data_IF_779810470167
#
_entry.id   IF_779810470167
#
_cell.length_a   1.000
_cell.length_b   1.000
_cell.length_c   1.000
_cell.angle_alpha   90.00
_cell.angle_beta   90.00
_cell.angle_gamma   90.00
#
_symmetry.space_group_name_H-M   'P 1'
#
loop_
_entity.id
_entity.type
_entity.pdbx_description
1 polymer ?
#
# COMPACT_ATOMS: atom_id res chain seq x y z
N UNK A 1 16.62 -18.34 -2.96
CA UNK A 1 16.16 -17.30 -2.33
C UNK A 1 17.59 -16.68 -2.11
N UNK A 2 17.73 -15.20 -2.77
CA UNK A 2 18.76 -14.36 -2.39
C UNK A 2 18.71 -14.00 -0.76
N UNK A 3 19.69 -14.20 -0.59
CA UNK A 3 20.06 -13.83 1.02
C UNK A 3 19.12 -12.60 1.62
N UNK A 4 18.91 -11.47 1.33
CA UNK A 4 18.01 -10.31 1.47
C UNK A 4 16.31 -10.61 2.16
N UNK A 5 16.11 -11.78 1.13
CA UNK A 5 14.54 -12.12 1.29
C UNK A 5 14.31 -12.78 2.48
N UNK A 6 15.25 -13.48 3.36
CA UNK A 6 15.16 -14.55 4.35
C UNK A 6 14.94 -13.61 5.53
N UNK A 7 15.84 -12.56 5.65
CA UNK A 7 15.38 -11.17 6.73
C UNK A 7 13.78 -10.78 7.13
N UNK A 8 13.24 -10.95 5.54
CA UNK A 8 11.95 -9.70 5.89
C UNK A 8 11.18 -11.08 6.24
N UNK A 9 11.15 -12.69 5.56
CA UNK A 9 10.21 -13.50 5.52
C UNK A 9 9.95 -13.99 7.27
N UNK A 10 10.45 -13.73 8.51
CA UNK A 10 10.60 -13.75 9.66
C UNK A 10 9.92 -12.62 10.19
N UNK A 11 9.55 -11.45 9.94
CA UNK A 11 9.22 -10.18 10.00
C UNK A 11 7.46 -10.17 9.19
N UNK A 12 7.32 -10.71 8.44
CA UNK A 12 5.53 -10.65 7.72
C UNK A 12 6.32 -9.62 6.79
N UNK A 13 7.08 -9.10 6.08
CA UNK A 13 7.67 -8.12 5.22
C UNK A 13 7.73 -8.71 4.19
N UNK A 14 7.88 -8.10 3.02
CA UNK A 14 8.34 -8.35 1.47
C UNK A 14 9.05 -6.92 1.08
N UNK A 15 9.82 -7.46 0.04
CA UNK A 15 10.17 -6.90 -0.77
C UNK A 15 9.23 -6.31 -2.20
N UNK A 16 8.61 -5.46 -2.49
CA UNK A 16 7.46 -5.34 -3.62
C UNK A 16 7.77 -5.34 -4.69
N UNK A 17 7.26 -5.08 -5.98
CA UNK A 17 7.63 -4.52 -7.08
C UNK A 17 6.59 -3.88 -7.06
N UNK A 18 6.91 -2.52 -7.60
CA UNK A 18 6.48 -0.80 -7.51
C UNK A 18 6.18 -0.50 -8.96
N UNK A 19 4.86 -0.08 -9.39
CA UNK A 19 4.26 0.10 -10.38
C UNK A 19 3.84 1.73 -10.17
N UNK A 20 4.78 2.46 -10.88
CA UNK A 20 5.11 4.11 -11.05
C UNK A 20 4.55 4.28 -12.29
N UNK A 21 3.30 5.73 -12.75
CA UNK A 21 3.54 6.27 -13.94
C UNK A 21 4.54 6.63 -14.68
N UNK A 22 4.69 6.54 -15.79
CA UNK A 22 6.33 6.49 -16.90
C UNK A 22 6.40 7.98 -16.40
N UNK A 23 7.98 8.23 -17.00
CA UNK A 23 8.10 9.52 -17.02
C UNK A 23 7.55 10.19 -17.54
N UNK A 24 7.56 11.46 -17.66
CA UNK A 24 6.66 12.99 -17.55
C UNK A 24 4.95 12.88 -17.81
N UNK A 25 4.61 11.77 -16.96
CA UNK A 25 2.86 11.52 -16.44
C UNK A 25 3.01 12.61 -15.68
N UNK A 26 2.37 13.21 -15.74
CA UNK A 26 1.46 14.41 -15.02
C UNK A 26 1.03 13.68 -13.52
N UNK A 27 2.18 13.58 -12.40
CA UNK A 27 1.82 13.53 -11.46
C UNK A 27 0.62 14.25 -10.48
N UNK A 28 0.54 15.13 -10.39
CA UNK A 28 -0.44 15.87 -10.15
C UNK A 28 -1.79 15.57 -9.86
N UNK A 29 -2.08 14.97 -11.24
CA UNK A 29 -3.47 14.22 -11.20
C UNK A 29 -3.47 12.77 -11.20
N UNK A 30 -2.28 12.13 -11.18
CA UNK A 30 -1.95 11.06 -10.51
C UNK A 30 -2.23 10.59 -9.35
N UNK A 31 -1.83 11.29 -8.46
CA UNK A 31 -2.05 10.94 -7.12
C UNK A 31 -3.00 11.01 -6.11
N UNK A 32 -4.53 10.83 -6.25
CA UNK A 32 -5.37 10.96 -5.46
C UNK A 32 -5.49 10.13 -3.87
N UNK A 33 -6.23 10.96 -3.53
CA UNK A 33 -6.41 10.51 -1.92
C UNK A 33 -6.80 9.01 -1.60
N UNK A 34 -6.48 8.72 -0.55
CA UNK A 34 -7.20 7.18 -0.01
C UNK A 34 -8.71 7.06 -0.55
N UNK A 35 -9.15 6.11 -1.20
CA UNK A 35 -10.67 6.06 -1.74
C UNK A 35 -11.63 5.88 -0.17
N UNK A 36 -10.94 5.60 0.81
CA UNK A 36 -11.59 5.72 1.93
C UNK A 36 -12.37 7.06 2.95
N UNK A 37 -11.35 8.21 2.37
CA UNK A 37 -11.54 9.44 2.98
C UNK A 37 -12.90 10.08 2.15
N UNK A 38 -13.28 11.45 2.49
CA UNK A 38 -14.47 11.75 1.82
C UNK A 38 -15.27 10.62 1.55
N UNK A 39 -15.90 9.81 2.26
CA UNK A 39 -16.68 8.80 2.31
C UNK A 39 -18.32 9.33 2.17
N UNK A 40 -18.73 10.28 2.53
CA UNK A 40 -19.97 11.49 2.33
C UNK A 40 -20.12 12.21 1.06
N UNK A 41 -18.73 12.82 0.97
CA UNK A 41 -18.88 14.01 -0.35
C UNK A 41 -18.31 14.06 -1.43
N UNK A 42 -19.71 13.39 -2.20
CA UNK A 42 -19.46 13.11 -3.13
C UNK A 42 -18.70 14.20 -4.15
N UNK A 43 -19.28 15.72 -4.25
CA UNK A 43 -18.24 16.79 -4.70
C UNK A 43 -17.41 16.94 -4.67
N UNK A 44 -16.52 16.13 -3.70
CA UNK A 44 -14.98 15.95 -3.31
C UNK A 44 -14.86 15.39 -4.91
N UNK A 45 -14.97 14.27 -4.94
CA UNK A 45 -15.18 13.45 -5.78
C UNK A 45 -15.02 13.51 -7.30
N UNK A 46 -16.23 14.38 -7.16
CA UNK A 46 -16.32 15.45 -9.01
C UNK A 46 -15.50 16.20 -9.31
N UNK A 47 -14.90 16.99 -8.13
CA UNK A 47 -13.84 17.81 -8.06
C UNK A 47 -12.23 17.05 -8.47
N UNK A 48 -12.20 16.07 -7.87
CA UNK A 48 -11.16 15.21 -8.47
C UNK A 48 -11.12 14.76 -9.76
N UNK A 49 -12.57 14.01 -10.06
CA UNK A 49 -12.28 13.75 -11.67
C UNK A 49 -12.97 14.76 -12.55
N UNK A 50 -12.64 15.82 -12.50
CA UNK A 50 -13.06 17.37 -13.44
C UNK A 50 -11.37 17.82 -13.33
N UNK A 51 -10.76 17.78 -12.48
CA UNK A 51 -9.35 17.60 -12.26
C UNK A 51 -8.30 17.16 -13.07
N UNK A 52 -8.47 15.29 -12.87
CA UNK A 52 -8.02 14.54 -13.46
C UNK A 52 -8.30 14.80 -14.71
N UNK A 53 -9.51 14.79 -15.46
CA UNK A 53 -10.42 15.00 -16.57
C UNK A 53 -9.95 13.38 -17.36
N UNK A 54 -9.49 13.36 -18.66
CA UNK A 54 -8.91 12.04 -19.09
C UNK A 54 -7.06 11.72 -19.33
N UNK A 55 -6.77 12.17 -17.98
CA UNK A 55 -5.16 12.69 -18.30
C UNK A 55 -5.06 10.97 -17.59
N UNK A 56 -4.19 9.90 -17.28
CA UNK A 56 -3.89 8.88 -16.40
C UNK A 56 -3.83 9.30 -15.18
N UNK A 57 -4.77 8.58 -14.31
CA UNK A 57 -4.67 8.84 -12.75
C UNK A 57 -5.24 7.81 -12.01
N UNK A 58 -4.93 7.38 -10.75
CA UNK A 58 -5.42 6.63 -9.79
C UNK A 58 -6.76 6.75 -9.20
N UNK A 59 -7.50 7.65 -9.82
CA UNK A 59 -8.98 7.58 -9.57
C UNK A 59 -9.88 7.17 -10.86
N UNK A 60 -9.38 6.74 -11.65
CA UNK A 60 -9.96 5.79 -12.35
C UNK A 60 -9.70 4.01 -12.10
N UNK A 61 -8.50 4.06 -11.55
CA UNK A 61 -8.24 2.46 -10.92
C UNK A 61 -9.16 2.34 -9.43
N UNK A 62 -9.66 3.06 -8.89
CA UNK A 62 -10.43 2.65 -7.10
C UNK A 62 -12.07 3.45 -7.55
N UNK A 63 -12.53 2.71 -6.40
CA UNK A 63 -13.97 2.72 -6.33
C UNK A 63 -13.71 3.75 -4.65
N UNK A 64 -14.56 4.98 -4.87
CA UNK A 64 -14.66 5.75 -3.64
C UNK A 64 -15.45 5.73 -2.81
N UNK A 65 -15.32 5.08 -1.51
CA UNK A 65 -16.04 4.91 -0.54
C UNK A 65 -17.52 5.43 -1.25
N UNK A 66 -17.75 6.56 -0.79
CA UNK A 66 -18.67 7.39 -1.26
C UNK A 66 -19.86 6.78 -2.68
N UNK A 67 -19.27 5.47 -3.45
CA UNK A 67 -19.93 4.80 -4.12
C UNK A 67 -20.12 3.49 -4.30
N UNK A 68 -19.79 2.86 -2.69
CA UNK A 68 -19.72 1.36 -2.10
C UNK A 68 -21.31 0.78 -2.25
N UNK A 69 -22.27 2.13 -2.16
CA UNK A 69 -23.98 1.19 -2.00
C UNK A 69 -24.42 1.64 -3.95
N UNK A 70 -23.85 2.46 -4.55
CA UNK A 70 -24.26 2.35 -5.63
C UNK A 70 -24.88 0.84 -6.53
N UNK A 71 -26.05 1.33 -7.18
CA UNK A 71 -26.53 0.41 -7.80
C UNK A 71 -25.61 -0.13 -9.44
N UNK A 72 -24.89 0.58 -9.71
CA UNK A 72 -23.89 0.37 -10.83
C UNK A 72 -22.27 0.06 -10.63
N UNK A 73 -22.65 -0.55 -9.03
CA UNK A 73 -21.15 -1.20 -8.41
C UNK A 73 -20.41 -2.01 -9.48
N UNK A 74 -21.12 -3.57 -10.14
CA UNK A 74 -20.58 -4.46 -10.98
C UNK A 74 -20.08 -4.05 -12.39
N UNK A 75 -20.26 -2.96 -12.89
CA UNK A 75 -19.92 -1.57 -14.13
C UNK A 75 -18.60 -1.01 -13.53
N UNK A 76 -18.82 -0.27 -12.43
CA UNK A 76 -17.74 0.47 -12.04
C UNK A 76 -16.31 -0.92 -11.70
N UNK A 77 -16.92 -1.90 -11.12
CA UNK A 77 -15.54 -2.83 -10.92
C UNK A 77 -15.11 -3.27 -12.23
N UNK A 78 -15.74 -3.41 -13.27
CA UNK A 78 -15.01 -4.00 -14.42
C UNK A 78 -14.79 -3.05 -15.31
N UNK A 79 -15.17 -1.30 -15.60
CA UNK A 79 -14.57 -0.64 -15.85
C UNK A 79 -13.32 -0.55 -15.08
N UNK A 80 -12.96 -0.70 -14.07
CA UNK A 80 -11.93 -0.27 -13.00
C UNK A 80 -10.57 -1.70 -13.32
N UNK A 81 -11.01 -2.62 -13.38
CA UNK A 81 -10.61 -3.54 -14.17
C UNK A 81 -9.63 -3.62 -15.45
N UNK A 82 -10.51 -3.22 -16.51
CA UNK A 82 -10.05 -3.16 -18.01
C UNK A 82 -9.33 -1.67 -17.66
N UNK A 83 -9.02 -0.65 -16.82
CA UNK A 83 -8.35 0.27 -17.34
C UNK A 83 -6.93 -0.18 -16.62
N UNK A 84 -7.20 -0.49 -15.37
CA UNK A 84 -5.95 -1.71 -14.78
C UNK A 84 -5.07 -1.84 -15.95
N UNK A 85 -5.95 -3.58 -16.33
CA UNK A 85 -5.09 -3.94 -18.09
C UNK A 85 -4.68 -2.73 -19.17
N UNK A 86 -5.38 -1.68 -19.45
CA UNK A 86 -4.90 -0.57 -20.76
C UNK A 86 -3.22 0.29 -19.46
N UNK A 87 -3.67 0.27 -18.78
CA UNK A 87 -2.97 0.63 -18.18
C UNK A 87 -1.41 0.30 -18.09
N UNK A 88 -1.23 -1.00 -17.64
CA UNK A 88 -0.46 -2.52 -17.63
C UNK A 88 -0.27 -2.55 -19.53
N UNK A 89 -1.00 -2.93 -20.36
CA UNK A 89 -0.94 -2.94 -21.58
C UNK A 89 0.11 -1.57 -22.25
N UNK A 90 -0.56 -0.68 -22.38
CA UNK A 90 -0.47 1.00 -23.04
C UNK A 90 0.95 1.57 -22.43
N UNK A 91 1.89 0.52 -21.59
CA UNK A 91 3.17 1.21 -21.24
C UNK A 91 2.69 2.93 -19.95
N UNK A 92 1.77 2.51 -19.80
CA UNK A 92 1.60 3.96 -18.62
C UNK A 92 2.43 3.52 -17.67
N UNK A 93 2.33 2.57 -17.15
CA UNK A 93 2.92 2.08 -16.06
C UNK A 93 4.73 1.65 -16.40
N UNK A 94 5.49 1.91 -15.34
CA UNK A 94 7.06 1.21 -15.69
C UNK A 94 6.91 0.50 -13.79
N UNK A 95 7.59 -0.62 -13.82
CA UNK A 95 8.12 -1.63 -12.91
C UNK A 95 9.28 -1.03 -12.59
N UNK A 96 9.06 -0.86 -11.25
CA UNK A 96 10.43 -1.08 -10.38
C UNK A 96 10.47 -2.43 -9.31
N UNK A 97 11.56 -3.20 -10.25
CA UNK A 97 11.24 -4.49 -9.12
C UNK A 97 12.28 -4.16 -7.83
N UNK A 98 11.48 -5.51 -7.23
CA UNK A 98 12.38 -5.16 -5.80
C UNK A 98 12.61 -4.38 -4.91
N UNK A 99 11.66 -3.37 -4.47
CA UNK A 99 11.64 -1.83 -4.36
C UNK A 99 11.06 -1.32 -2.68
N UNK A 100 11.86 -0.95 -2.13
CA UNK A 100 11.13 -0.36 -1.50
C UNK A 100 11.06 1.24 -1.78
N UNK A 101 10.30 2.03 -1.12
CA UNK A 101 10.03 3.85 -1.39
C UNK A 101 10.31 4.20 -0.08
N UNK A 102 10.75 5.32 0.20
CA UNK A 102 11.19 5.84 1.53
C UNK A 102 10.50 7.11 1.05
N UNK A 103 9.00 7.75 1.66
CA UNK A 103 8.42 8.54 1.47
C UNK A 103 8.83 9.68 2.44
N UNK A 104 8.80 11.01 1.64
CA UNK A 104 8.60 12.96 2.47
C UNK A 104 7.60 13.12 1.79
N UNK A 105 6.71 13.03 2.74
CA UNK A 105 5.40 14.34 2.67
C UNK A 105 5.29 15.44 3.59
N UNK A 106 5.35 16.92 2.93
CA UNK A 106 5.34 17.99 3.15
C UNK A 106 4.03 18.37 3.40
N UNK A 107 2.96 18.59 4.41
CA UNK A 107 1.87 18.96 4.58
C UNK A 107 1.92 20.18 4.17
N UNK A 108 0.02 20.78 3.54
CA UNK A 108 -0.10 22.62 3.62
C UNK A 108 0.45 23.56 4.76
N UNK A 109 0.50 22.56 5.88
CA UNK A 109 0.49 23.17 7.16
C UNK A 109 2.08 23.28 7.44
N UNK A 110 3.00 22.65 6.54
CA UNK A 110 4.45 22.90 6.40
C UNK A 110 4.88 21.52 7.60
N UNK A 111 4.10 20.82 7.84
CA UNK A 111 4.61 19.55 8.43
C UNK A 111 5.30 18.42 7.73
N UNK A 112 6.57 18.15 7.79
CA UNK A 112 7.32 16.96 7.04
C UNK A 112 6.77 15.13 7.80
N UNK A 113 6.34 14.87 7.20
CA UNK A 113 6.47 13.08 7.71
C UNK A 113 7.17 11.89 6.90
N UNK A 114 8.19 11.43 7.18
CA UNK A 114 8.46 10.27 6.27
C UNK A 114 8.22 9.02 6.75
N UNK A 115 7.57 7.85 5.62
CA UNK A 115 7.00 6.30 5.47
C UNK A 115 7.78 5.56 4.97
N UNK A 116 7.95 4.55 4.78
CA UNK A 116 8.31 3.45 3.99
C UNK A 116 7.22 2.87 3.55
N UNK A 117 7.24 2.71 2.19
CA UNK A 117 5.94 1.81 1.14
C UNK A 117 7.03 0.06 1.41
N UNK A 118 6.03 -0.59 2.28
CA UNK A 118 6.93 -1.90 1.84
C UNK A 118 5.51 -2.99 1.61
N UNK A 119 6.04 -4.06 1.54
CA UNK A 119 4.32 -5.51 1.54
C UNK A 119 4.57 -5.70 2.41
N UNK A 120 3.28 -6.38 2.84
CA UNK A 120 3.06 -7.33 4.35
C UNK A 120 2.83 -8.81 3.83
N UNK A 121 3.00 -9.34 4.32
CA UNK A 121 2.85 -10.75 4.07
C UNK A 121 1.68 -11.29 4.64
N UNK A 122 0.54 -11.03 4.33
CA UNK A 122 -0.43 -11.53 4.49
C UNK A 122 -1.04 -12.94 5.70
N UNK A 123 -0.15 -13.82 5.52
CA UNK A 123 -0.23 -14.66 5.98
C UNK A 123 0.61 -15.18 7.90
N UNK A 124 1.13 -13.03 8.41
CA UNK A 124 1.42 -12.78 9.69
C UNK A 124 0.47 -11.72 9.76
N UNK A 125 -0.55 -11.76 9.05
CA UNK A 125 -1.89 -10.84 9.71
C UNK A 125 -3.03 -11.44 9.58
N UNK A 126 -3.63 -11.32 11.25
CA UNK A 126 -4.41 -11.84 11.16
C UNK A 126 -5.61 -10.63 12.03
N UNK A 127 -6.61 -9.92 11.76
CA UNK A 127 -7.73 -9.58 12.07
C UNK A 127 -9.10 -10.02 12.92
N UNK A 128 -8.73 -10.94 13.45
CA UNK A 128 -9.43 -11.63 14.58
C UNK A 128 -9.43 -10.56 16.26
N UNK A 129 -10.56 -10.41 16.64
CA UNK A 129 -10.39 -9.81 18.02
C UNK A 129 -10.02 -9.88 18.72
N UNK A 130 -8.71 -10.92 19.31
CA UNK A 130 -7.92 -11.66 19.94
C UNK A 130 -6.44 -11.93 19.45
N UNK A 131 -6.54 -11.66 17.96
CA UNK A 131 -5.38 -12.25 17.40
C UNK A 131 -3.94 -11.53 18.51
N UNK A 132 -3.20 -12.64 18.31
CA UNK A 132 -1.58 -12.47 18.72
C UNK A 132 -0.41 -12.24 17.31
N UNK A 133 -0.86 -11.78 16.45
CA UNK A 133 -0.51 -12.20 14.94
C UNK A 133 0.68 -10.82 14.91
N UNK A 134 1.53 -11.47 14.60
CA UNK A 134 2.94 -10.13 14.24
C UNK A 134 2.51 -8.62 13.59
N UNK A 135 1.41 -8.83 12.77
CA UNK A 135 1.08 -7.75 12.05
C UNK A 135 -0.80 -8.02 12.63
N UNK A 136 -1.34 -6.68 12.98
CA UNK A 136 -2.66 -7.11 13.42
C UNK A 136 -3.37 -5.65 13.57
N UNK A 137 -4.97 -5.39 13.05
CA UNK A 137 -5.61 -3.91 13.71
C UNK A 137 -5.23 -2.91 14.89
N UNK A 138 -5.50 -2.14 14.71
CA UNK A 138 -5.55 -1.75 16.50
C UNK A 138 -7.07 -1.09 16.69
N UNK A 139 -7.86 -1.37 15.60
CA UNK A 139 -8.91 -1.41 15.63
C UNK A 139 -9.99 -2.21 15.59
N UNK A 140 -11.28 -2.09 15.91
CA UNK A 140 -12.10 -3.86 15.08
C UNK A 140 -12.66 -3.58 13.85
N UNK A 141 -12.18 -4.82 13.23
CA UNK A 141 -12.81 -4.88 11.50
C UNK A 141 -14.03 -4.66 11.34
N UNK A 142 -15.36 -3.95 10.98
CA UNK A 142 -16.62 -4.76 10.21
C UNK A 142 -16.57 -5.51 9.04
N UNK A 143 -16.80 -6.70 10.12
CA UNK A 143 -16.82 -8.20 8.77
C UNK A 143 -18.18 -7.84 7.72
N UNK A 144 -18.94 -7.22 8.09
CA UNK A 144 -19.89 -6.87 6.98
C UNK A 144 -19.13 -5.67 5.68
N UNK A 145 -18.35 -4.92 6.33
CA UNK A 145 -17.59 -4.42 5.06
C UNK A 145 -16.27 -4.87 4.33
N UNK A 146 -16.47 -6.16 4.29
CA UNK A 146 -15.63 -7.20 3.70
C UNK A 146 -15.67 -7.24 2.24
N UNK A 147 -17.11 -8.06 2.18
CA UNK A 147 -16.98 -8.44 0.80
C UNK A 147 -17.46 -7.36 -0.51
N UNK A 148 -17.79 -6.16 -0.25
CA UNK A 148 -17.46 -5.33 -1.43
C UNK A 148 -16.26 -4.97 -1.85
N UNK A 149 -15.49 -4.95 -0.77
CA UNK A 149 -14.00 -4.63 -0.76
C UNK A 149 -13.14 -6.06 -1.57
N UNK A 150 -13.40 -7.04 -1.05
CA UNK A 150 -13.35 -7.83 -1.94
C UNK A 150 -13.44 -8.23 -3.40
N UNK A 151 -14.70 -7.62 -3.93
CA UNK A 151 -15.53 -7.76 -5.26
C UNK A 151 -14.41 -7.17 -5.97
N UNK A 152 -13.97 -5.97 -5.46
CA UNK A 152 -13.30 -5.11 -6.36
C UNK A 152 -11.79 -5.70 -6.18
N UNK A 153 -11.41 -6.32 -5.34
CA UNK A 153 -10.03 -6.29 -5.46
C UNK A 153 -9.87 -7.63 -6.26
N UNK A 154 -10.48 -8.74 -6.06
CA UNK A 154 -10.91 -10.14 -6.57
C UNK A 154 -10.30 -10.17 -8.26
N UNK A 155 -9.10 -10.80 -8.48
CA UNK A 155 -9.11 -10.54 -10.51
C UNK A 155 -8.84 -8.83 -10.59
N UNK A 156 -8.63 -8.39 -9.72
CA UNK A 156 -7.54 -7.21 -10.08
C UNK A 156 -6.20 -7.15 -10.40
N UNK A 157 -5.77 -6.80 -11.41
CA UNK A 157 -4.00 -7.10 -11.67
C UNK A 157 -3.26 -6.18 -10.92
N UNK A 158 -3.98 -4.94 -10.57
CA UNK A 158 -2.83 -4.09 -9.57
C UNK A 158 -3.75 -4.21 -8.43
N UNK A 159 -2.78 -3.72 -7.45
CA UNK A 159 -2.91 -3.22 -6.19
C UNK A 159 -2.56 -1.84 -5.51
N UNK A 160 -3.89 -0.81 -5.24
CA UNK A 160 -3.35 0.79 -5.04
C UNK A 160 -3.52 0.60 -3.32
N UNK A 161 -2.75 0.41 -2.77
CA UNK A 161 -3.08 0.16 -1.09
C UNK A 161 -2.83 2.11 -0.94
N UNK A 162 -4.06 1.78 0.08
CA UNK A 162 -3.77 3.34 1.51
C UNK A 162 -3.40 2.98 3.10
N UNK A 163 -2.92 1.94 2.78
CA UNK A 163 -3.35 1.51 4.35
C UNK A 163 -1.88 2.02 5.29
N UNK A 164 -2.09 2.11 6.06
CA UNK A 164 -0.58 3.20 7.29
C UNK A 164 -0.69 1.65 8.24
N UNK A 165 0.22 1.08 8.05
CA UNK A 165 0.90 0.31 9.15
C UNK A 165 2.11 1.04 10.11
N UNK A 166 1.39 0.86 11.24
CA UNK A 166 2.55 2.04 12.70
C UNK A 166 3.31 1.28 13.24
N UNK A 167 4.71 1.21 13.45
CA UNK A 167 5.62 0.29 14.11
C UNK A 167 5.86 1.30 15.51
N UNK A 168 6.42 0.35 16.31
CA UNK A 168 6.98 1.13 17.63
C UNK A 168 8.49 1.39 17.57
N UNK A 169 8.82 2.31 17.25
CA UNK A 169 10.53 2.68 16.96
C UNK A 169 10.51 4.03 17.61
N UNK A 170 10.55 3.99 18.87
CA UNK A 170 11.21 5.08 19.64
C UNK A 170 12.07 6.13 19.28
N UNK A 171 13.22 5.16 19.29
CA UNK A 171 14.76 5.27 18.96
C UNK A 171 15.21 5.60 17.53
N UNK A 172 13.73 5.48 16.67
CA UNK A 172 13.74 5.68 14.88
C UNK A 172 14.96 5.16 14.28
N UNK A 173 15.01 3.72 14.27
CA UNK A 173 16.15 2.99 14.09
C UNK A 173 15.78 2.22 12.76
N UNK A 174 14.35 2.13 12.32
CA UNK A 174 13.82 1.54 11.10
C UNK A 174 14.41 3.09 10.01
N UNK A 175 13.53 4.08 10.35
CA UNK A 175 13.68 4.92 9.10
C UNK A 175 14.80 6.32 9.21
N UNK A 176 15.46 6.31 10.80
CA UNK A 176 16.17 7.56 10.92
C UNK A 176 17.60 7.37 10.05
N UNK A 177 18.10 6.29 9.71
CA UNK A 177 19.70 5.71 8.73
C UNK A 177 18.94 6.36 7.43
N UNK A 178 17.92 5.69 7.01
CA UNK A 178 17.51 6.24 5.53
C UNK A 178 16.94 7.72 5.17
N UNK A 179 16.23 7.99 6.21
CA UNK A 179 16.78 9.87 6.05
C UNK A 179 17.65 10.36 6.17
N UNK A 180 18.58 10.14 6.74
CA UNK A 180 20.05 10.97 7.09
C UNK A 180 20.85 10.49 5.30
N UNK A 181 20.11 9.47 4.48
CA UNK A 181 20.80 9.36 3.48
C UNK A 181 20.51 9.57 2.10
N UNK A 182 18.87 10.12 2.14
CA UNK A 182 18.04 10.21 1.45
C UNK A 182 18.70 11.18 0.12
N UNK A 183 19.36 11.83 0.75
CA UNK A 183 19.83 12.65 -0.70
C UNK A 183 20.93 11.90 -1.55
N UNK A 184 21.25 10.80 -1.25
CA UNK A 184 21.85 9.67 -1.93
C UNK A 184 21.15 8.53 -2.72
N UNK A 185 19.99 8.41 -2.40
CA UNK A 185 18.68 7.58 -3.10
C UNK A 185 18.42 8.45 -3.98
N UNK A 186 17.87 7.40 -5.20
CA UNK A 186 17.69 7.68 -6.22
C UNK A 186 15.97 8.36 -6.10
N UNK A 187 16.04 9.83 -6.65
CA UNK A 187 14.62 10.32 -6.54
C UNK A 187 13.43 9.61 -7.61
N UNK A 188 12.46 9.38 -7.24
CA UNK A 188 11.52 8.49 -7.90
C UNK A 188 10.35 9.34 -8.64
N UNK A 189 9.78 10.46 -7.52
CA UNK A 189 8.67 11.36 -7.50
C UNK A 189 9.06 12.76 -6.91
N UNK A 190 8.75 14.29 -7.16
CA UNK A 190 8.81 15.14 -6.52
C UNK A 190 7.87 16.14 -6.81
N UNK A 191 6.74 16.06 -6.25
CA UNK A 191 5.19 16.65 -7.12
C UNK A 191 4.54 17.33 -5.94
N UNK A 192 3.90 18.62 -6.42
CA UNK A 192 2.69 19.05 -5.13
C UNK A 192 1.30 17.93 -5.47
N UNK A 193 0.96 17.66 -4.13
CA UNK A 193 -1.11 16.95 -4.17
C UNK A 193 -1.62 17.49 -4.75
N UNK A 194 -2.67 17.12 -5.49
CA UNK A 194 -3.56 18.00 -5.68
C UNK A 194 -4.61 18.10 -4.26
N UNK A 195 -5.38 19.43 -4.62
CA UNK A 195 -6.48 19.41 -3.57
C UNK A 195 -5.83 20.07 -2.35
N UNK A 196 -4.71 21.02 -3.03
CA UNK A 196 -3.70 21.59 -1.29
C UNK A 196 -3.40 20.70 -0.54
N UNK A 197 -3.00 19.53 -0.86
CA UNK A 197 -2.79 18.28 -0.39
C UNK A 197 -1.34 18.39 0.35
N UNK A 198 0.07 19.70 0.24
CA UNK A 198 1.22 19.46 0.60
C UNK A 198 1.84 18.64 -0.95
N UNK A 199 3.20 18.68 -0.72
CA UNK A 199 4.35 18.25 -1.48
C UNK A 199 4.42 16.69 -1.08
N UNK A 200 4.84 15.77 -2.30
CA UNK A 200 5.47 14.04 -2.21
C UNK A 200 6.66 14.16 -3.01
N UNK A 201 7.33 13.23 -2.28
CA UNK A 201 8.70 13.13 -2.55
C UNK A 201 9.04 11.67 -2.26
N UNK A 202 9.35 10.42 -3.28
CA UNK A 202 9.74 9.19 -3.12
C UNK A 202 10.94 8.93 -3.38
N UNK A 203 12.07 8.34 -2.60
CA UNK A 203 13.29 7.83 -2.96
C UNK A 203 13.31 6.03 -2.96
N UNK A 204 14.09 5.80 -3.99
CA UNK A 204 14.11 4.16 -4.30
C UNK A 204 15.22 3.78 -3.53
N UNK A 205 14.99 2.75 -2.60
CA UNK A 205 15.65 1.86 -2.06
C UNK A 205 15.49 0.16 -2.57
N UNK A 206 16.65 -0.06 -2.96
CA UNK A 206 16.61 -1.46 -4.04
C UNK A 206 18.48 -1.71 -4.05
N UNK A 207 19.15 -1.18 -2.56
CA UNK A 207 20.36 -2.09 -3.31
C UNK A 207 20.43 -2.82 -1.96
N UNK A 208 21.24 -3.98 -1.61
CA UNK A 208 21.51 -4.96 -1.00
C UNK A 208 21.41 -4.53 0.47
N UNK A 209 23.03 -3.37 0.52
CA UNK A 209 23.32 -3.48 1.91
C UNK A 209 22.33 -2.45 2.62
N UNK A 210 21.30 -1.57 2.01
CA UNK A 210 19.81 -1.29 2.60
C UNK A 210 19.11 -2.41 2.74
N UNK A 211 18.82 -3.18 2.02
CA UNK A 211 17.64 -4.04 2.43
C UNK A 211 18.02 -4.84 3.74
N UNK A 212 19.50 -5.37 3.92
CA UNK A 212 19.83 -5.79 5.31
C UNK A 212 19.42 -5.27 6.40
N UNK A 213 19.98 -4.02 6.23
CA UNK A 213 19.98 -2.97 7.58
C UNK A 213 18.33 -2.72 7.58
N UNK A 214 17.46 -2.56 7.26
CA UNK A 214 15.85 -2.22 7.15
C UNK A 214 15.81 -3.53 7.96
N UNK A 215 15.92 -4.88 7.17
CA UNK A 215 15.98 -6.02 7.78
C UNK A 215 16.15 -6.34 9.44
N UNK A 216 17.46 -5.87 9.52
CA UNK A 216 17.85 -5.76 10.98
C UNK A 216 17.61 -4.90 11.96
N UNK A 217 16.75 -3.67 11.46
CA UNK A 217 16.16 -2.42 12.56
C UNK A 217 14.97 -3.27 12.26
N UNK A 218 14.02 -3.48 11.61
CA UNK A 218 12.71 -4.27 11.82
C UNK A 218 12.78 -5.82 12.91
N UNK A 219 14.14 -6.34 12.57
CA UNK A 219 14.33 -7.49 13.63
C UNK A 219 14.28 -7.02 14.77
N UNK A 220 15.01 -5.79 15.12
CA UNK A 220 15.55 -5.16 16.33
C UNK A 220 14.16 -4.88 16.95
N UNK A 221 13.19 -4.44 16.89
CA UNK A 221 11.67 -4.34 17.22
C UNK A 221 11.59 -4.89 18.05
N UNK A 222 11.56 -6.41 17.61
CA UNK A 222 11.07 -7.58 18.12
C UNK A 222 11.49 -7.79 19.60
N UNK A 223 10.70 -7.75 20.84
CA UNK A 223 11.74 -7.71 22.14
C UNK A 223 12.20 -9.75 22.36
N UNK A 224 13.39 -10.08 22.14
CA UNK A 224 13.54 -11.64 22.69
C UNK A 224 12.66 -11.60 23.67
N UNK A 225 11.88 -13.01 24.01
CA UNK A 225 11.39 -13.42 25.12
C UNK A 225 9.60 -13.29 25.32
N UNK A 226 9.36 -11.63 23.83
CA UNK A 226 8.06 -11.70 24.13
C UNK A 226 7.11 -12.53 23.61
N UNK A 227 5.74 -12.82 24.32
CA UNK A 227 4.83 -14.24 24.26
C UNK A 227 4.38 -13.77 22.95
N UNK A 228 4.07 -12.27 22.88
CA UNK A 228 3.00 -12.11 21.83
C UNK A 228 3.46 -10.94 21.15
N UNK A 229 4.65 -10.79 20.31
CA UNK A 229 5.04 -9.27 19.50
C UNK A 229 4.21 -9.12 18.80
N UNK A 230 3.89 -7.85 18.98
CA UNK A 230 3.57 -6.93 17.75
C UNK A 230 4.40 -6.01 17.07
N UNK A 231 4.46 -6.58 15.45
CA UNK A 231 5.29 -5.72 14.85
C UNK A 231 5.19 -4.47 14.16
N UNK A 232 3.89 -4.82 13.59
CA UNK A 232 3.54 -3.59 12.45
C UNK A 232 1.64 -3.32 13.25
N UNK A 233 1.14 -2.58 13.64
CA UNK A 233 0.07 -1.89 14.15
C UNK A 233 -0.84 -1.37 12.73
N UNK A 234 -1.83 -2.22 12.06
CA UNK A 234 -2.78 -1.58 11.18
C UNK A 234 -3.61 -0.82 12.29
N UNK A 235 -3.02 0.71 11.73
CA UNK A 235 -3.91 2.25 12.39
C UNK A 235 -4.69 3.21 11.43
N UNK A 236 -4.94 2.45 10.03
CA UNK A 236 -5.36 3.25 9.22
C UNK A 236 -5.67 2.37 8.14
N UNK A 237 -6.72 1.96 7.20
CA UNK A 237 -7.22 0.83 6.10
C UNK A 237 -7.68 -0.21 6.71
N UNK A 238 -8.12 -0.52 7.69
CA UNK A 238 -8.31 -1.71 8.88
C UNK A 238 -9.17 -2.89 7.59
N UNK A 239 -10.32 -2.04 6.99
CA UNK A 239 -10.91 -3.09 5.99
C UNK A 239 -10.33 -3.24 4.65
N UNK A 240 -9.16 -2.35 4.45
CA UNK A 240 -8.57 -2.53 3.28
C UNK A 240 -7.73 -3.60 3.24
N UNK A 241 -6.98 -4.14 4.24
CA UNK A 241 -5.80 -5.11 4.29
C UNK A 241 -7.02 -6.13 4.51
N UNK A 242 -8.11 -6.39 5.89
CA UNK A 242 -8.44 -7.29 6.14
C UNK A 242 -9.13 -8.22 4.54
N UNK A 243 -9.61 -7.28 3.44
CA UNK A 243 -10.20 -7.67 2.47
C UNK A 243 -9.02 -8.29 1.38
N UNK A 244 -7.98 -7.77 1.25
CA UNK A 244 -7.00 -8.29 1.13
C UNK A 244 -6.42 -9.82 1.69
N UNK A 245 -6.48 -10.00 2.84
CA UNK A 245 -6.63 -11.09 3.52
C UNK A 245 -7.87 -12.16 3.44
N UNK A 246 -8.69 -11.38 2.77
CA UNK A 246 -10.26 -12.31 2.74
C UNK A 246 -9.71 -12.75 1.16
N UNK A 247 -9.54 -12.28 0.07
CA UNK A 247 -9.12 -12.12 -1.25
C UNK A 247 -8.15 -13.49 -0.97
N UNK A 248 -7.26 -13.28 -0.21
CA UNK A 248 -5.70 -14.93 -0.29
C UNK A 248 -6.25 -15.93 0.36
N UNK A 249 -7.09 -15.64 1.64
CA UNK A 249 -7.59 -16.96 1.52
C UNK A 249 -8.68 -17.89 0.73
N UNK A 250 -9.09 -16.91 0.00
CA UNK A 250 -9.93 -17.29 -1.64
C UNK A 250 -9.13 -18.12 -2.20
N UNK A 251 -8.00 -17.55 -2.99
CA UNK A 251 -7.44 -17.79 -3.66
C UNK A 251 -6.12 -19.03 -2.91
N UNK A 252 -6.22 -19.21 -1.90
CA UNK A 252 -5.91 -20.46 -1.34
C UNK A 252 -6.70 -21.23 -1.46
N UNK A 253 -8.18 -21.27 -0.99
CA UNK A 253 -9.28 -22.50 -1.25
C UNK A 253 -9.69 -22.80 -2.47
N UNK A 254 -9.90 -22.33 -3.52
CA UNK A 254 -10.22 -22.20 -4.80
C UNK A 254 -9.12 -23.02 -5.50
N UNK A 255 -7.66 -22.23 -5.04
CA UNK A 255 -6.67 -22.32 -6.10
C UNK A 255 -5.38 -23.07 -5.48
N UNK A 256 -5.63 -24.08 -5.09
CA UNK A 256 -3.72 -24.10 -3.94
C UNK A 256 -2.44 -24.62 -4.72
N UNK A 257 -2.91 -24.89 -6.03
CA UNK A 257 -1.91 -25.04 -6.36
C UNK A 257 -1.08 -24.21 -7.07
N UNK A 258 -1.81 -23.00 -7.27
CA UNK A 258 -1.09 -21.76 -7.61
C UNK A 258 -1.05 -20.98 -6.34
N UNK A 259 -1.18 -21.36 -5.09
CA UNK A 259 -1.55 -20.26 -3.89
C UNK A 259 0.09 -20.42 -3.51
N UNK A 260 1.19 -20.21 -4.14
CA UNK A 260 2.46 -20.20 -3.23
C UNK A 260 2.77 -19.17 -2.54
N UNK A 261 4.42 -19.29 -1.65
CA UNK A 261 4.73 -18.59 -1.35
C UNK A 261 5.29 -17.06 -1.61
N UNK A 262 5.21 -16.80 -3.46
CA UNK A 262 5.63 -15.78 -4.01
C UNK A 262 4.61 -15.34 -4.78
N UNK A 263 3.01 -15.63 -4.65
CA UNK A 263 2.12 -15.56 -5.11
C UNK A 263 2.00 -13.80 -4.65
N UNK A 264 1.65 -13.17 -5.34
CA UNK A 264 1.44 -11.47 -5.80
C UNK A 264 0.24 -11.49 -4.89
N UNK A 265 -0.81 -11.91 -4.12
CA UNK A 265 -1.98 -11.68 -3.66
C UNK A 265 -1.48 -12.16 -2.21
N UNK A 266 0.08 -12.55 -1.95
CA UNK A 266 0.18 -13.16 -0.31
C UNK A 266 0.78 -11.92 0.33
#
# INVERSE_FOLDING_TARGET
MAAPEQGFSKLGIKIPDIMLPRAGTDMSRWAVIACDQYTSETEYWEQVRQFTGDAPSTVHLILPEAFLGSSRLPESITGIHDTMRSYLDSGILTEYEHTFVLVERKTAYGRVRHGLILAVDLEYYDYAEKSESLIRPTEGTILSRIPPREKIRFHAPLELPHILVLMADPENRVLGPLIGQKETLPLLYDFELMQNSGRLRGYRIHEKPAFESIAAAFGSLIVPGEERPLLLAVGDGNHSLAAARSVWNRIKSEQPAAAGSNHPAR
#
